data_IF_238144095788
#
_entry.id   IF_238144095788
#
_cell.length_a   1.000
_cell.length_b   1.000
_cell.length_c   1.000
_cell.angle_alpha   90.00
_cell.angle_beta   90.00
_cell.angle_gamma   90.00
#
_symmetry.space_group_name_H-M   'P 1'
#
loop_
_entity.id
_entity.type
_entity.pdbx_description
1 polymer ?
#
# COMPACT_ATOMS: atom_id res chain seq x y z
N UNK A 1 47.19 -32.76 -59.69
CA UNK A 1 46.65 -32.90 -58.37
C UNK A 1 47.07 -32.10 -57.58
N UNK A 2 46.37 -30.91 -57.81
CA UNK A 2 46.80 -29.67 -56.65
C UNK A 2 45.58 -28.99 -57.01
N UNK A 3 44.33 -28.76 -57.25
CA UNK A 3 43.37 -28.00 -57.16
C UNK A 3 42.10 -28.07 -56.32
N UNK A 4 42.22 -28.97 -55.45
CA UNK A 4 41.12 -29.14 -54.22
C UNK A 4 41.17 -28.06 -52.91
N UNK A 5 41.59 -27.43 -52.50
CA UNK A 5 42.33 -26.92 -51.49
C UNK A 5 42.13 -25.47 -51.14
N UNK A 6 41.97 -24.86 -52.07
CA UNK A 6 40.90 -23.33 -52.04
C UNK A 6 39.46 -22.86 -51.22
N UNK A 7 38.70 -24.02 -51.73
CA UNK A 7 37.10 -23.61 -51.69
C UNK A 7 36.58 -23.90 -50.48
N UNK A 8 37.45 -23.89 -49.35
CA UNK A 8 36.73 -24.61 -47.80
C UNK A 8 37.51 -22.93 -46.72
N UNK A 9 38.18 -22.17 -47.59
CA UNK A 9 38.28 -20.89 -46.78
C UNK A 9 37.55 -19.90 -46.67
N UNK A 10 36.50 -19.85 -47.61
CA UNK A 10 35.90 -18.52 -48.14
C UNK A 10 34.64 -18.58 -47.29
N UNK A 11 34.14 -19.85 -47.31
CA UNK A 11 32.51 -20.17 -46.31
C UNK A 11 32.14 -19.83 -44.86
N UNK A 12 33.53 -19.77 -43.82
CA UNK A 12 33.11 -19.59 -42.44
C UNK A 12 33.38 -18.16 -42.28
N UNK A 13 33.70 -17.74 -42.73
CA UNK A 13 34.03 -15.74 -42.68
C UNK A 13 32.41 -14.91 -42.83
N UNK A 14 31.21 -15.56 -43.20
CA UNK A 14 30.14 -15.00 -43.59
C UNK A 14 29.20 -15.24 -42.23
N UNK A 15 29.43 -16.40 -41.39
CA UNK A 15 28.53 -16.51 -40.27
C UNK A 15 28.82 -15.79 -39.11
N UNK A 16 29.53 -15.11 -38.73
CA UNK A 16 30.15 -14.69 -37.95
C UNK A 16 29.56 -12.85 -37.46
N UNK A 17 28.52 -12.47 -38.15
CA UNK A 17 28.06 -10.96 -38.16
C UNK A 17 26.15 -11.30 -37.76
N UNK A 18 25.80 -12.24 -37.44
CA UNK A 18 24.44 -12.11 -37.24
C UNK A 18 24.63 -11.47 -35.38
N UNK A 19 24.83 -10.68 -35.32
CA UNK A 19 24.65 -9.68 -34.05
C UNK A 19 23.75 -10.34 -33.60
N UNK A 20 23.42 -10.57 -32.66
CA UNK A 20 22.48 -10.83 -31.59
C UNK A 20 22.08 -9.12 -30.62
N UNK A 21 21.64 -8.18 -31.53
CA UNK A 21 21.30 -7.45 -30.72
C UNK A 21 19.91 -7.44 -29.84
N UNK A 22 20.52 -7.89 -28.87
CA UNK A 22 19.61 -8.31 -27.19
C UNK A 22 19.13 -6.66 -27.09
N UNK A 23 18.05 -5.84 -27.84
CA UNK A 23 17.39 -5.06 -27.04
C UNK A 23 17.20 -5.10 -26.30
N UNK A 24 18.23 -4.75 -25.17
CA UNK A 24 18.00 -4.87 -23.60
C UNK A 24 16.28 -4.27 -23.54
N UNK A 25 15.18 -4.93 -23.57
CA UNK A 25 13.96 -3.92 -22.69
C UNK A 25 14.13 -3.30 -21.69
N UNK A 26 14.38 -2.58 -21.45
CA UNK A 26 13.86 -1.73 -20.03
C UNK A 26 13.03 -1.83 -19.79
N UNK A 27 12.56 -2.59 -19.08
CA UNK A 27 11.17 -2.67 -18.60
C UNK A 27 11.29 -1.52 -17.70
N UNK A 28 10.01 -0.95 -18.05
CA UNK A 28 9.79 0.22 -17.38
C UNK A 28 8.91 -0.50 -16.26
N UNK A 29 9.73 -0.33 -15.20
CA UNK A 29 9.14 -0.27 -13.93
C UNK A 29 8.32 0.93 -13.49
N UNK A 30 6.45 0.91 -14.25
CA UNK A 30 5.90 1.57 -13.97
C UNK A 30 5.75 1.37 -12.23
N UNK A 31 6.51 2.99 -11.41
CA UNK A 31 5.97 3.07 -10.32
C UNK A 31 4.66 3.28 -9.92
N UNK A 32 4.02 2.23 -10.12
CA UNK A 32 2.53 2.85 -10.23
C UNK A 32 2.50 3.32 -8.46
N UNK A 33 1.93 4.51 -9.22
CA UNK A 33 1.36 5.55 -7.91
C UNK A 33 1.20 5.66 -6.74
N UNK A 34 1.53 4.85 -5.64
CA UNK A 34 1.04 4.82 -4.69
C UNK A 34 -0.08 5.72 -4.05
N UNK A 35 -1.23 6.24 -4.40
CA UNK A 35 -2.05 6.74 -3.26
C UNK A 35 -1.79 6.60 -2.10
N UNK A 36 -1.37 7.44 -1.64
CA UNK A 36 -0.88 7.71 0.01
C UNK A 36 -2.55 7.02 0.30
N UNK A 37 -3.01 5.95 1.06
CA UNK A 37 -3.70 5.63 1.76
C UNK A 37 -4.20 6.70 2.90
N UNK A 38 -5.06 6.74 3.53
CA UNK A 38 -5.23 7.70 4.93
C UNK A 38 -4.48 6.71 5.52
N UNK A 39 -3.55 7.64 6.79
CA UNK A 39 -2.40 7.22 7.82
C UNK A 39 -3.33 7.53 8.85
N UNK A 40 -3.02 6.56 9.67
CA UNK A 40 -3.82 6.88 11.15
C UNK A 40 -2.44 6.32 12.12
N UNK A 41 -2.10 7.23 13.03
CA UNK A 41 -1.25 7.52 14.25
C UNK A 41 -1.69 6.82 15.49
N UNK A 42 -1.47 5.49 15.51
CA UNK A 42 -1.88 4.58 17.03
C UNK A 42 -0.80 3.96 17.62
N UNK A 43 -1.65 3.57 19.25
CA UNK A 43 -0.69 2.87 19.59
C UNK A 43 -0.67 1.80 19.56
N UNK A 44 0.82 1.55 19.61
CA UNK A 44 1.80 -0.04 19.49
C UNK A 44 1.99 -0.59 20.88
N UNK A 45 1.79 -0.85 21.53
CA UNK A 45 1.96 -1.16 23.43
C UNK A 45 1.89 -2.49 23.46
N UNK A 46 1.42 -3.84 23.07
CA UNK A 46 1.02 -4.79 23.31
C UNK A 46 -0.72 -4.89 22.82
N UNK A 47 -0.44 -6.18 23.48
CA UNK A 47 -2.51 -6.76 23.30
C UNK A 47 -3.02 -6.19 24.31
N UNK A 48 -2.50 -6.35 25.56
CA UNK A 48 -2.74 -5.55 27.12
C UNK A 48 -2.88 -4.38 26.58
N UNK A 49 -2.76 -3.40 26.01
CA UNK A 49 -2.81 -2.04 25.40
C UNK A 49 -4.20 -1.46 25.80
N UNK A 50 -4.96 -1.04 26.77
CA UNK A 50 -6.54 -0.69 26.30
C UNK A 50 -6.66 0.83 25.90
N UNK A 51 -5.44 1.46 25.26
CA UNK A 51 -5.36 2.76 24.07
C UNK A 51 -5.96 2.28 22.72
N UNK A 52 -7.70 2.03 22.83
CA UNK A 52 -7.92 1.80 21.58
C UNK A 52 -8.18 3.27 20.72
N UNK A 53 -7.32 4.11 20.57
CA UNK A 53 -7.64 5.47 20.21
C UNK A 53 -6.80 5.92 18.64
N UNK A 54 -7.27 6.22 17.82
CA UNK A 54 -6.46 6.85 16.65
C UNK A 54 -6.03 8.13 16.77
N UNK A 55 -5.11 8.52 15.76
CA UNK A 55 -5.02 9.96 15.39
C UNK A 55 -4.58 10.29 14.57
N UNK A 56 -4.72 11.19 13.62
CA UNK A 56 -4.66 11.78 12.41
C UNK A 56 -3.23 12.53 12.55
N UNK A 57 -2.59 12.41 13.75
CA UNK A 57 -0.93 13.36 13.66
C UNK A 57 -0.32 12.10 14.37
N UNK A 58 1.38 12.54 14.46
CA UNK A 58 2.15 12.08 14.77
C UNK A 58 2.36 12.46 16.35
N UNK A 59 2.40 11.85 17.43
CA UNK A 59 2.69 12.40 19.09
C UNK A 59 2.77 10.98 19.99
N UNK A 60 2.33 11.16 21.17
CA UNK A 60 2.47 9.89 22.10
C UNK A 60 1.13 9.50 22.56
N UNK A 61 0.98 8.80 22.68
CA UNK A 61 -0.62 8.29 23.10
C UNK A 61 -0.57 8.59 25.08
N UNK A 62 -2.06 8.31 25.43
CA UNK A 62 -1.92 8.84 26.72
C UNK A 62 -1.58 7.60 27.47
N UNK A 63 -1.02 6.02 27.37
CA UNK A 63 0.19 5.31 28.04
C UNK A 63 1.56 5.96 27.91
N UNK A 64 1.87 7.09 27.25
CA UNK A 64 3.58 7.63 27.30
C UNK A 64 4.42 7.38 25.89
N UNK A 65 3.70 6.28 25.23
CA UNK A 65 4.13 5.29 24.44
C UNK A 65 4.36 6.29 23.35
N UNK A 66 5.42 6.46 22.04
CA UNK A 66 5.31 6.49 20.87
C UNK A 66 4.03 6.05 19.98
N UNK A 67 3.32 7.38 19.12
CA UNK A 67 2.48 6.70 18.19
C UNK A 67 3.18 6.12 17.06
N UNK A 68 2.19 5.27 16.46
CA UNK A 68 3.25 4.41 14.75
C UNK A 68 2.09 4.75 13.66
N UNK A 69 2.68 5.18 12.80
CA UNK A 69 1.36 5.28 11.46
C UNK A 69 1.46 3.85 10.80
N UNK A 70 0.05 3.80 10.78
CA UNK A 70 -0.78 2.36 10.30
C UNK A 70 -1.59 3.28 8.95
N UNK A 71 -1.64 2.43 8.15
CA UNK A 71 -2.74 2.56 6.96
C UNK A 71 -4.02 2.17 7.21
N UNK A 72 -4.90 2.89 6.95
CA UNK A 72 -6.29 2.89 6.61
C UNK A 72 -6.48 1.28 6.00
N UNK A 73 -7.00 0.22 5.89
CA UNK A 73 -7.31 -0.51 4.86
C UNK A 73 -9.08 -0.14 4.53
N UNK A 74 -10.11 0.01 5.21
CA UNK A 74 -11.38 -0.33 5.47
C UNK A 74 -11.93 1.14 6.52
N UNK A 75 -12.75 1.94 6.79
CA UNK A 75 -13.53 2.17 7.97
C UNK A 75 -14.66 1.00 7.88
N UNK A 76 -14.97 0.48 9.13
CA UNK A 76 -16.23 -0.33 9.53
C UNK A 76 -16.87 0.58 10.59
N UNK A 77 -17.98 1.20 10.30
CA UNK A 77 -18.63 1.88 11.30
C UNK A 77 -17.79 2.69 11.40
N UNK A 78 -17.48 2.44 13.03
CA UNK A 78 -16.50 3.59 14.05
C UNK A 78 -15.33 3.50 14.72
N UNK A 79 -15.12 2.22 13.74
CA UNK A 79 -13.75 1.64 13.92
C UNK A 79 -12.95 1.77 12.23
N UNK A 80 -11.82 1.79 12.47
CA UNK A 80 -10.89 1.48 11.19
C UNK A 80 -9.90 0.24 11.26
N UNK A 81 -10.00 0.07 10.08
CA UNK A 81 -9.51 -1.34 10.11
C UNK A 81 -7.93 -0.93 9.05
N UNK A 82 -6.55 -1.45 10.33
CA UNK A 82 -5.25 -0.95 9.79
C UNK A 82 -4.46 -1.74 9.50
N UNK A 83 -3.86 -1.58 8.68
CA UNK A 83 -2.80 -2.58 8.04
C UNK A 83 -1.19 -2.81 9.15
N UNK A 84 -0.76 -3.84 9.73
CA UNK A 84 -0.01 -3.55 10.51
C UNK A 84 1.79 -4.06 10.09
N UNK A 85 1.26 -4.20 8.39
CA UNK A 85 2.17 -4.03 7.83
C UNK A 85 3.55 -2.54 7.50
N UNK A 86 4.49 -2.63 7.73
CA UNK A 86 5.92 -1.74 7.89
C UNK A 86 4.98 -0.73 6.84
N UNK A 87 6.23 0.63 6.78
CA UNK A 87 6.13 1.97 5.80
C UNK A 87 5.76 1.61 4.56
N UNK A 88 5.56 2.01 3.88
CA UNK A 88 5.13 1.47 2.26
C UNK A 88 4.26 0.54 1.83
N UNK A 89 3.84 -0.40 2.58
CA UNK A 89 3.48 -1.82 1.96
C UNK A 89 1.65 -0.82 1.54
N UNK A 90 1.46 -1.56 0.26
CA UNK A 90 0.31 -1.12 -0.71
C UNK A 90 -0.73 -1.94 -0.15
N UNK A 91 -1.12 -2.94 1.62
CA UNK A 91 -1.59 -3.25 0.84
C UNK A 91 -3.25 -3.50 0.76
N UNK A 92 -4.16 -4.31 0.69
CA UNK A 92 -5.50 -4.43 0.07
C UNK A 92 -6.41 -4.71 1.32
N UNK A 93 -7.54 -4.45 1.35
CA UNK A 93 -8.26 -5.09 2.68
C UNK A 93 -8.63 -6.16 1.94
N UNK A 94 -8.89 -7.62 2.87
CA UNK A 94 -9.22 -8.86 2.28
C UNK A 94 -10.24 -8.78 2.91
N UNK A 95 -11.24 -9.28 1.85
CA UNK A 95 -12.58 -9.10 1.93
C UNK A 95 -13.41 -10.55 2.82
N UNK A 96 -12.38 -11.46 2.17
CA UNK A 96 -12.26 -13.06 2.24
C UNK A 96 -11.98 -13.63 3.72
N UNK A 97 -10.99 -12.48 4.64
CA UNK A 97 -10.34 -12.59 5.88
C UNK A 97 -9.76 -11.45 6.23
N UNK A 98 -11.47 -10.46 7.20
CA UNK A 98 -11.35 -9.12 7.41
C UNK A 98 -10.03 -9.32 9.09
N UNK A 99 -9.31 -10.30 9.21
CA UNK A 99 -8.81 -10.25 10.13
C UNK A 99 -7.15 -10.43 9.63
N UNK A 100 -7.29 -10.36 8.29
CA UNK A 100 -5.52 -10.29 7.69
C UNK A 100 -5.61 -9.18 6.44
N UNK A 101 -4.13 -8.60 6.40
CA UNK A 101 -4.46 -7.54 4.70
C UNK A 101 -4.20 -8.67 3.98
N UNK A 102 -4.02 -7.96 2.75
CA UNK A 102 -3.91 -8.79 1.25
C UNK A 102 -1.78 -9.25 1.46
N UNK A 103 -1.39 -8.79 2.34
CA UNK A 103 -0.21 -9.46 2.48
C UNK A 103 0.11 -10.55 3.44
N UNK A 104 -1.12 -11.07 4.10
CA UNK A 104 -1.30 -12.54 5.13
C UNK A 104 -0.78 -11.51 6.32
N UNK A 105 -0.61 -10.30 6.58
CA UNK A 105 -0.33 -10.24 8.48
C UNK A 105 -1.55 -9.77 8.64
N UNK A 106 -1.72 -10.01 10.08
CA UNK A 106 -3.07 -9.47 10.83
C UNK A 106 -3.40 -8.19 10.70
N UNK A 107 -4.52 -7.72 11.04
CA UNK A 107 -5.08 -6.47 11.19
C UNK A 107 -5.34 -6.14 12.35
N UNK A 108 -5.24 -4.20 12.41
CA UNK A 108 -5.68 -3.66 13.83
C UNK A 108 -6.70 -3.12 13.97
N UNK A 109 -7.67 -3.40 14.47
CA UNK A 109 -9.03 -2.48 14.36
C UNK A 109 -8.56 -1.38 15.90
N UNK A 110 -9.40 -0.27 15.42
CA UNK A 110 -8.91 0.83 16.18
C UNK A 110 -10.42 1.62 16.33
N UNK A 111 -10.94 2.12 17.65
CA UNK A 111 -11.86 3.20 17.60
C UNK A 111 -11.50 4.98 16.29
N UNK A 112 -12.54 5.04 16.03
CA UNK A 112 -12.56 6.64 15.51
C UNK A 112 -13.67 7.55 16.04
N UNK A 113 -13.80 6.97 17.46
CA UNK A 113 -14.16 8.18 18.50
C UNK A 113 -13.74 9.70 18.54
N UNK A 114 -14.41 10.49 18.38
CA UNK A 114 -13.80 12.19 18.19
C UNK A 114 -13.44 12.20 16.95
N UNK A 115 -13.45 11.65 15.83
CA UNK A 115 -12.53 11.96 14.41
C UNK A 115 -13.86 11.68 13.88
N UNK A 116 -13.97 13.00 12.79
CA UNK A 116 -14.52 12.99 11.53
C UNK A 116 -14.41 11.93 10.44
N UNK A 117 -15.31 11.14 9.68
CA UNK A 117 -15.36 9.90 9.11
C UNK A 117 -16.25 10.36 7.96
N UNK A 118 -15.66 9.77 6.38
CA UNK A 118 -16.47 9.86 5.28
C UNK A 118 -18.10 8.82 5.40
N UNK A 119 -18.41 9.78 5.57
CA UNK A 119 -20.36 9.07 5.42
C UNK A 119 -20.98 8.57 3.98
N UNK A 120 -20.11 8.59 3.20
CA UNK A 120 -20.71 8.15 2.09
C UNK A 120 -21.39 6.79 1.34
N UNK A 121 -21.31 5.83 2.91
CA UNK A 121 -22.20 4.66 2.52
C UNK A 121 -21.69 3.77 2.23
N UNK A 122 -21.77 2.21 1.94
CA UNK A 122 -21.59 1.04 1.72
C UNK A 122 -20.83 1.41 0.41
N UNK A 123 -19.83 0.59 -0.23
CA UNK A 123 -19.08 0.68 -1.72
C UNK A 123 -18.18 2.07 -1.44
N UNK A 124 -17.89 3.07 -0.38
CA UNK A 124 -17.44 4.13 -0.84
C UNK A 124 -15.86 3.47 0.20
N UNK A 125 -14.79 3.90 -0.80
CA UNK A 125 -13.33 3.46 -0.94
C UNK A 125 -12.68 5.01 -0.73
N UNK A 126 -12.86 5.96 -0.12
CA UNK A 126 -12.06 7.30 0.22
C UNK A 126 -11.71 7.43 1.12
N UNK A 127 -12.19 6.26 2.38
CA UNK A 127 -11.44 6.18 3.46
C UNK A 127 -10.92 7.50 4.28
N UNK A 128 -11.51 8.28 3.99
CA UNK A 128 -11.14 10.11 3.94
C UNK A 128 -11.44 10.12 6.09
N UNK A 129 -10.28 10.17 6.71
CA UNK A 129 -10.99 10.87 8.40
C UNK A 129 -9.94 11.66 8.80
N UNK A 130 -10.19 12.94 9.15
CA UNK A 130 -9.68 13.94 9.76
C UNK A 130 -10.35 14.47 11.62
N UNK A 131 -9.40 15.02 12.23
CA UNK A 131 -9.51 15.71 13.32
C UNK A 131 -10.89 16.82 12.99
N UNK A 132 -10.93 17.17 11.96
CA UNK A 132 -11.86 18.31 11.93
C UNK A 132 -13.46 18.25 11.22
N UNK A 133 -14.13 19.27 11.20
CA UNK A 133 -15.25 18.65 9.98
C UNK A 133 -14.80 19.09 8.74
N UNK A 134 -15.59 18.70 7.89
CA UNK A 134 -15.11 18.99 6.62
C UNK A 134 -15.37 18.15 5.40
N UNK A 135 -15.12 18.12 4.13
CA UNK A 135 -15.29 17.22 3.20
C UNK A 135 -14.70 15.59 2.94
N UNK A 136 -15.11 14.89 2.35
CA UNK A 136 -14.20 13.48 1.72
C UNK A 136 -13.93 14.10 0.35
N UNK A 137 -12.80 12.96 -0.22
CA UNK A 137 -12.87 13.02 -1.42
C UNK A 137 -13.80 13.07 -2.39
N UNK A 138 -15.23 12.11 -2.21
CA UNK A 138 -16.31 12.18 -3.08
C UNK A 138 -16.95 13.49 -2.98
N UNK A 139 -16.71 14.73 -1.78
CA UNK A 139 -17.50 16.10 -1.86
C UNK A 139 -18.20 15.96 -0.84
N UNK A 140 -18.95 15.02 -0.69
CA UNK A 140 -19.87 14.48 0.89
C UNK A 140 -19.31 15.15 2.32
N UNK A 141 -20.27 15.99 3.08
CA UNK A 141 -19.66 16.40 4.40
C UNK A 141 -18.75 15.23 4.78
N UNK A 142 -17.88 15.01 5.37
CA UNK A 142 -17.66 14.32 6.73
C UNK A 142 -18.31 14.13 8.10
N UNK A 143 -19.08 12.95 8.59
CA UNK A 143 -19.88 12.61 9.92
C UNK A 143 -19.02 12.34 11.05
N UNK A 144 -19.48 13.43 12.34
CA UNK A 144 -18.65 12.81 13.46
C UNK A 144 -18.99 11.61 14.20
N UNK A 145 -18.14 10.88 14.67
CA UNK A 145 -18.07 9.68 15.35
C UNK A 145 -18.18 9.78 16.39
N UNK A 146 -19.19 9.14 17.66
CA UNK A 146 -19.45 9.51 19.07
C UNK A 146 -19.08 8.62 19.59
#
# INVERSE_FOLDING_TARGET
MKTKLVLIGVLIAVMVCAGLSFAAEKEKVVKKKVVPGTVLYVCNCGDDCKCNTAFTKPGKCPCGKKLVPMHVLKIDGDEAILCTCGKGCACKFNEADPSKCGCGLPTKRVSLNGLYICGCGEGCNCNTISDKPGKCKCGNALKKVE
#
